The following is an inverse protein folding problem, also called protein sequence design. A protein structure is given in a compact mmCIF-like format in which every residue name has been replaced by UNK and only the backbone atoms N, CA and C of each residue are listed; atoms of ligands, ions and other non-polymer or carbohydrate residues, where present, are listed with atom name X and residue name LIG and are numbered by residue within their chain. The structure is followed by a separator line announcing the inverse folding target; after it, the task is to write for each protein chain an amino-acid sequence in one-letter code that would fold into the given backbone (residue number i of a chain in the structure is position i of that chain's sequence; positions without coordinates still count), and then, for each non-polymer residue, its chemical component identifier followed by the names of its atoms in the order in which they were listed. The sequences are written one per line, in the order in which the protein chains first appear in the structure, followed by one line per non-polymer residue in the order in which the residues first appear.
data_IF_590128861565
#
_entry.id   IF_590128861565
#
_cell.length_a   1.000
_cell.length_b   1.000
_cell.length_c   1.000
_cell.angle_alpha   90.00
_cell.angle_beta   90.00
_cell.angle_gamma   90.00
#
_symmetry.space_group_name_H-M   'P 1'
#
loop_
_entity.id
_entity.type
_entity.pdbx_description
1 polymer ?
#
# COMPACT_ATOMS: atom_id res chain seq x y z
N UNK A 1 -17.62 0.34 -9.16
CA UNK A 1 -17.70 -0.28 -10.68
C UNK A 1 -17.19 1.23 -11.27
N UNK A 2 -16.01 1.09 -11.81
CA UNK A 2 -15.86 2.59 -12.85
C UNK A 2 -16.42 2.07 -14.28
N UNK A 3 -18.07 2.82 -14.85
CA UNK A 3 -18.46 2.32 -16.02
C UNK A 3 -17.29 3.20 -17.32
N UNK A 4 -16.54 3.55 -16.79
CA UNK A 4 -15.92 4.46 -17.60
C UNK A 4 -14.59 3.25 -18.27
N UNK A 5 -14.28 2.30 -17.43
CA UNK A 5 -13.06 1.24 -17.83
C UNK A 5 -13.69 0.78 -19.33
N UNK A 6 -12.88 1.31 -20.32
CA UNK A 6 -13.02 0.09 -21.30
C UNK A 6 -12.60 -1.06 -21.65
N UNK A 7 -11.71 -1.98 -21.17
CA UNK A 7 -10.90 -3.10 -20.50
C UNK A 7 -10.15 -3.18 -21.87
N UNK A 8 -9.56 -1.53 -22.25
CA UNK A 8 -8.50 -2.17 -23.28
C UNK A 8 -6.89 -2.57 -23.07
N UNK A 9 -7.02 -2.79 -21.74
CA UNK A 9 -5.84 -3.63 -21.46
C UNK A 9 -4.26 -3.00 -20.91
N UNK A 10 -4.54 -1.53 -21.53
CA UNK A 10 -3.30 -0.99 -21.41
C UNK A 10 -2.52 -1.11 -19.84
N UNK A 11 -3.56 -0.69 -19.10
CA UNK A 11 -2.36 -1.15 -17.40
C UNK A 11 -2.23 -1.99 -17.39
N UNK A 12 -2.23 -3.37 -17.91
CA UNK A 12 -1.88 -4.53 -17.90
C UNK A 12 -0.31 -4.96 -18.67
N UNK A 13 -0.70 -4.03 -19.82
CA UNK A 13 0.14 -4.36 -20.46
C UNK A 13 2.10 -3.50 -19.86
N UNK A 14 1.24 -2.09 -19.14
CA UNK A 14 2.67 -1.56 -18.08
C UNK A 14 2.93 -1.62 -16.76
N UNK A 15 2.46 -3.55 -16.64
CA UNK A 15 2.36 -3.57 -15.14
C UNK A 15 3.32 -4.63 -15.33
N UNK A 16 4.52 -4.29 -14.81
CA UNK A 16 5.76 -5.03 -14.16
C UNK A 16 5.26 -6.17 -13.70
N UNK A 17 4.60 -6.60 -12.36
CA UNK A 17 4.02 -7.93 -11.80
C UNK A 17 3.17 -8.52 -12.84
N UNK A 18 2.70 -8.17 -13.53
CA UNK A 18 1.61 -9.14 -15.05
C UNK A 18 2.98 -9.87 -15.48
N UNK A 19 3.62 -8.89 -16.38
CA UNK A 19 4.62 -9.57 -16.85
C UNK A 19 5.53 -10.22 -16.46
N UNK A 20 6.13 -10.73 -15.10
CA UNK A 20 6.62 -11.11 -14.45
C UNK A 20 5.79 -12.61 -13.48
N UNK A 21 4.69 -12.16 -13.69
CA UNK A 21 4.19 -13.58 -12.89
C UNK A 21 2.89 -14.61 -13.64
N UNK A 22 3.15 -13.37 -14.83
CA UNK A 22 1.48 -14.25 -15.49
C UNK A 22 0.02 -14.15 -15.40
N UNK A 23 0.24 -13.43 -14.25
CA UNK A 23 -1.28 -12.80 -13.96
C UNK A 23 -2.64 -12.10 -15.07
N UNK A 24 -3.62 -12.62 -14.71
CA UNK A 24 -4.56 -11.97 -15.20
C UNK A 24 -4.42 -10.44 -15.10
N UNK A 25 -5.23 -9.98 -16.27
CA UNK A 25 -5.30 -8.29 -16.25
C UNK A 25 -5.76 -7.55 -15.08
N UNK A 26 -5.44 -6.70 -15.05
CA UNK A 26 -5.40 -5.29 -13.95
C UNK A 26 -6.82 -4.49 -13.92
N UNK A 27 -7.76 -4.39 -15.07
CA UNK A 27 -9.25 -3.92 -15.02
C UNK A 27 -10.04 -5.05 -14.45
N UNK A 28 -9.44 -6.31 -14.11
CA UNK A 28 -10.51 -7.00 -13.56
C UNK A 28 -10.97 -6.62 -12.11
N UNK A 29 -10.24 -5.44 -11.36
CA UNK A 29 -10.52 -5.26 -10.53
C UNK A 29 -11.59 -4.10 -10.41
N UNK A 30 -11.86 -3.54 -11.54
CA UNK A 30 -13.31 -2.84 -11.43
C UNK A 30 -14.82 -3.30 -11.10
N UNK A 31 -14.57 -5.04 -11.97
CA UNK A 31 -15.74 -5.60 -11.94
C UNK A 31 -15.54 -6.86 -11.58
N UNK A 32 -14.69 -7.50 -10.96
CA UNK A 32 -14.32 -8.48 -10.08
C UNK A 32 -14.11 -8.62 -8.47
N UNK A 33 -15.22 -9.05 -7.58
CA UNK A 33 -14.50 -9.21 -6.25
C UNK A 33 -13.52 -9.72 -5.40
N UNK A 34 -12.83 -11.06 -6.31
CA UNK A 34 -11.62 -11.56 -5.95
C UNK A 34 -10.77 -11.65 -6.85
N UNK A 35 -9.60 -10.32 -6.77
CA UNK A 35 -8.51 -10.26 -7.62
C UNK A 35 -7.19 -10.18 -6.43
N UNK A 36 -6.53 -11.08 -7.24
CA UNK A 36 -5.02 -10.83 -5.91
C UNK A 36 -4.20 -9.35 -6.71
N UNK A 37 -4.36 -8.66 -5.24
CA UNK A 37 -3.80 -7.26 -5.38
C UNK A 37 -2.77 -6.79 -4.59
N UNK A 38 -2.02 -7.94 -4.01
CA UNK A 38 -1.06 -7.86 -2.83
C UNK A 38 0.51 -7.53 -3.30
N UNK A 39 0.79 -8.16 -4.49
CA UNK A 39 1.66 -7.86 -5.38
C UNK A 39 1.67 -6.53 -5.95
N UNK A 40 1.24 -6.15 -5.88
CA UNK A 40 1.24 -5.00 -7.00
C UNK A 40 2.15 -3.38 -5.89
N UNK A 41 3.06 -3.02 -7.04
CA UNK A 41 4.14 -2.43 -6.05
C UNK A 41 3.96 -1.13 -6.05
N UNK A 42 2.73 -0.16 -6.32
CA UNK A 42 2.20 0.67 -6.47
C UNK A 42 3.23 1.54 -6.94
N UNK A 43 3.68 1.62 -8.55
CA UNK A 43 4.16 2.18 -9.44
C UNK A 43 4.02 3.24 -10.05
N UNK A 44 2.45 3.12 -10.03
CA UNK A 44 1.81 4.18 -11.04
C UNK A 44 1.52 3.80 -12.17
N UNK A 45 2.30 3.23 -12.75
CA UNK A 45 2.90 2.77 -14.76
C UNK A 45 1.22 2.67 -14.84
N UNK A 46 0.20 1.88 -14.85
CA UNK A 46 -1.15 1.88 -14.89
C UNK A 46 -2.39 2.69 -15.30
N UNK A 47 -1.99 3.87 -14.06
CA UNK A 47 -2.12 5.10 -13.95
C UNK A 47 -1.90 6.04 -15.23
N UNK A 48 -0.48 6.10 -14.99
CA UNK A 48 0.02 6.66 -16.29
C UNK A 48 -0.07 6.69 -17.64
N UNK A 49 -0.42 5.33 -17.81
CA UNK A 49 -0.89 4.72 -19.26
C UNK A 49 -2.49 4.54 -19.76
N UNK A 50 -3.23 4.99 -18.80
CA UNK A 50 -4.42 4.62 -18.95
C UNK A 50 -5.03 5.74 -19.67
N UNK A 51 -5.61 5.24 -20.68
CA UNK A 51 -6.21 6.62 -22.23
C UNK A 51 -7.57 7.19 -21.51
N UNK A 52 -8.26 6.39 -20.75
CA UNK A 52 -9.30 6.99 -19.43
C UNK A 52 -8.51 7.83 -18.55
N UNK A 53 -7.73 7.89 -18.14
CA UNK A 53 -6.90 8.72 -16.93
C UNK A 53 -7.61 8.41 -16.01
N UNK A 54 -7.69 6.50 -15.47
CA UNK A 54 -8.60 6.15 -14.41
C UNK A 54 -7.64 6.20 -13.71
N UNK A 55 -7.57 5.97 -11.87
CA UNK A 55 -6.56 5.75 -11.11
C UNK A 55 -6.85 4.64 -10.55
N UNK A 56 -6.30 3.47 -11.57
CA UNK A 56 -5.80 2.39 -11.31
C UNK A 56 -5.69 1.74 -9.99
N UNK A 57 -4.78 2.36 -9.79
CA UNK A 57 -3.73 2.66 -8.10
C UNK A 57 -4.83 2.77 -7.26
N UNK A 58 -5.56 3.71 -7.52
CA UNK A 58 -6.65 4.06 -6.14
C UNK A 58 -7.68 3.26 -5.84
N UNK A 59 -8.21 2.26 -7.38
CA UNK A 59 -9.13 1.57 -7.61
C UNK A 59 -8.36 -0.06 -6.88
N UNK A 60 -7.09 0.08 -6.78
CA UNK A 60 -6.44 -1.06 -5.81
C UNK A 60 -6.62 -0.89 -4.55
N UNK A 61 -6.28 0.29 -4.12
CA UNK A 61 -6.17 0.57 -2.79
C UNK A 61 -7.00 0.81 -1.93
N UNK A 62 -8.58 0.89 -2.77
CA UNK A 62 -9.82 0.56 -2.14
C UNK A 62 -10.22 -0.99 -2.33
N UNK A 63 -10.14 -1.71 -2.92
CA UNK A 63 -10.05 -2.92 -3.00
C UNK A 63 -9.82 -3.73 -1.96
N UNK A 64 -8.18 -2.84 -1.57
CA UNK A 64 -7.29 -3.66 -0.51
C UNK A 64 -8.18 -3.34 1.09
N UNK A 65 -8.88 -2.29 1.07
CA UNK A 65 -9.08 -1.86 2.36
C UNK A 65 -10.73 -2.67 2.53
N UNK A 66 -11.62 -2.66 0.92
CA UNK A 66 -12.73 -3.95 1.57
C UNK A 66 -12.13 -5.19 1.34
N UNK A 67 -10.83 -5.66 1.11
CA UNK A 67 -10.30 -7.10 1.78
C UNK A 67 -9.36 -7.35 2.86
N UNK A 68 -10.01 -6.38 3.84
CA UNK A 68 -8.92 -6.34 5.20
C UNK A 68 -8.97 -8.00 5.83
N UNK A 69 -9.74 -8.13 5.89
CA UNK A 69 -9.61 -9.93 6.19
C UNK A 69 -8.80 -10.98 5.71
N UNK A 70 -8.10 -10.94 4.20
CA UNK A 70 -7.26 -11.48 3.64
C UNK A 70 -5.97 -10.52 3.37
N UNK A 71 -5.61 -9.73 4.39
CA UNK A 71 -4.26 -8.97 4.42
C UNK A 71 -3.41 -9.81 4.57
N UNK A 72 -2.46 -9.60 3.65
CA UNK A 72 -1.11 -10.52 4.17
C UNK A 72 -0.39 -10.04 5.48
N UNK A 73 -0.35 -11.54 6.30
CA UNK A 73 0.37 -11.25 7.92
C UNK A 73 1.34 -10.23 8.27
N UNK A 74 2.28 -9.78 7.31
CA UNK A 74 3.41 -9.08 7.14
C UNK A 74 3.11 -7.63 7.30
N UNK A 75 1.71 -7.17 7.16
CA UNK A 75 1.35 -6.02 6.84
C UNK A 75 1.21 -5.92 7.88
N UNK A 76 -0.14 -6.43 8.56
CA UNK A 76 0.01 -6.37 9.92
C UNK A 76 0.85 -6.11 11.32
N UNK A 77 1.89 -6.42 10.74
CA UNK A 77 2.99 -6.38 11.63
C UNK A 77 3.85 -4.63 11.30
N UNK A 78 3.35 -4.17 10.55
CA UNK A 78 4.14 -2.81 10.19
C UNK A 78 2.94 -2.12 10.96
N UNK A 79 2.02 -1.99 11.17
CA UNK A 79 0.54 -1.01 11.60
C UNK A 79 0.58 -1.51 12.90
N UNK A 80 1.29 -2.33 13.34
CA UNK A 80 1.58 -2.59 15.19
C UNK A 80 3.01 -2.15 15.19
N UNK A 81 3.85 -2.12 14.37
CA UNK A 81 5.05 -1.76 14.95
C UNK A 81 5.00 0.07 15.07
N UNK A 82 3.91 1.06 14.02
CA UNK A 82 3.66 1.94 14.06
C UNK A 82 3.29 1.88 15.66
N UNK A 83 2.19 1.83 15.61
CA UNK A 83 1.72 1.84 17.33
C UNK A 83 2.20 1.41 18.26
N UNK A 84 3.24 0.56 18.23
CA UNK A 84 4.10 -0.13 19.69
C UNK A 84 5.54 1.05 19.59
N UNK A 85 6.07 1.44 18.87
CA UNK A 85 7.03 1.95 18.81
C UNK A 85 7.28 3.52 18.00
N UNK A 86 6.38 3.39 17.49
CA UNK A 86 6.17 4.98 16.41
C UNK A 86 7.24 4.97 15.02
N UNK A 87 7.71 3.96 14.57
CA UNK A 87 8.28 3.29 13.55
C UNK A 87 7.69 1.71 12.65
N UNK A 88 7.48 1.82 11.40
CA UNK A 88 7.43 0.55 11.00
C UNK A 88 8.19 -0.60 11.20
N UNK A 89 9.67 -0.54 11.51
CA UNK A 89 10.31 -1.26 11.08
C UNK A 89 11.02 -2.03 12.71
N UNK A 90 10.33 -1.38 13.86
CA UNK A 90 9.79 -1.99 14.73
C UNK A 90 11.73 -1.17 15.81
N UNK A 91 11.67 -1.73 17.03
CA UNK A 91 12.83 -1.18 18.01
C UNK A 91 14.41 -1.09 17.92
N UNK A 92 14.52 -2.11 17.04
CA UNK A 92 15.97 -3.02 17.01
C UNK A 92 16.45 -1.70 15.56
N UNK A 93 15.52 -1.34 14.67
CA UNK A 93 15.76 -1.26 13.17
C UNK A 93 16.44 0.18 13.21
N UNK A 94 15.01 1.53 14.14
CA UNK A 94 14.86 2.87 13.90
C UNK A 94 15.43 2.90 15.61
N UNK A 95 16.77 3.77 15.65
CA UNK A 95 17.10 3.97 17.28
C UNK A 95 17.59 5.28 17.20
N UNK A 96 17.74 6.41 18.28
CA UNK A 96 18.43 7.53 18.59
C UNK A 96 19.90 7.60 18.67
N UNK A 97 20.25 6.02 18.66
CA UNK A 97 21.32 5.70 19.38
C UNK A 97 22.32 5.86 17.71
N UNK A 98 21.44 5.03 16.65
CA UNK A 98 21.99 4.53 15.57
C UNK A 98 22.27 6.22 14.62
N UNK A 99 20.89 6.86 14.85
CA UNK A 99 20.99 8.53 14.42
C UNK A 99 22.19 8.98 14.91
N UNK A 100 22.19 9.13 16.04
CA UNK A 100 23.34 9.89 16.53
C UNK A 100 25.12 9.66 16.01
N UNK A 101 25.06 8.27 15.96
CA UNK A 101 26.21 7.70 14.99
C UNK A 101 26.57 8.26 13.93
N UNK A 102 25.16 8.14 13.00
CA UNK A 102 25.18 9.01 11.64
C UNK A 102 25.37 10.78 11.57
N UNK A 103 25.02 11.05 12.93
CA UNK A 103 24.59 12.53 13.26
C UNK A 103 23.50 13.21 12.77
N UNK A 104 22.35 12.30 12.65
CA UNK A 104 21.12 12.96 12.35
C UNK A 104 20.34 13.28 13.41
N UNK A 105 19.55 14.06 13.13
CA UNK A 105 18.58 14.70 14.62
C UNK A 105 18.08 13.74 14.82
N UNK A 106 18.31 13.55 16.21
CA UNK A 106 17.00 12.65 17.23
C UNK A 106 15.36 12.95 16.83
N UNK A 107 14.71 11.74 16.55
CA UNK A 107 13.33 11.42 16.69
C UNK A 107 12.48 11.13 17.96
N UNK A 108 11.47 11.85 18.12
CA UNK A 108 9.96 11.59 19.34
C UNK A 108 9.72 10.60 18.96
N UNK A 109 10.04 9.06 19.28
CA UNK A 109 9.32 7.98 18.39
C UNK A 109 7.75 8.03 19.72
N UNK A 110 8.09 8.54 20.72
CA UNK A 110 6.89 8.52 21.47
C UNK A 110 6.09 9.60 21.22
N UNK A 111 6.19 10.45 20.84
CA UNK A 111 4.75 11.26 19.93
C UNK A 111 4.56 10.94 18.96
N UNK A 112 5.07 9.97 17.97
CA UNK A 112 4.83 9.67 16.90
C UNK A 112 3.91 8.33 17.24
N UNK A 113 4.40 7.83 18.27
CA UNK A 113 3.42 6.43 18.68
C UNK A 113 2.15 7.26 19.23
N UNK A 114 2.09 8.37 19.76
CA UNK A 114 0.89 8.88 20.46
C UNK A 114 -0.11 9.72 19.65
N UNK A 115 0.59 10.14 18.55
CA UNK A 115 -0.41 10.90 17.26
C UNK A 115 -1.09 9.39 16.41
N UNK A 116 -0.38 8.05 16.37
CA UNK A 116 -0.64 7.34 15.61
C UNK A 116 -1.66 6.48 16.33
N UNK A 117 -1.62 6.61 17.29
CA UNK A 117 -2.43 5.93 18.31
C UNK A 117 -3.94 6.39 18.18
N UNK A 118 -3.84 7.73 18.05
CA UNK A 118 -4.76 8.80 18.33
C UNK A 118 -5.40 8.98 16.45
N UNK A 119 -4.78 8.88 15.80
CA UNK A 119 -5.60 9.05 14.05
C UNK A 119 -6.13 7.32 14.19
N UNK A 120 -5.62 6.18 14.85
CA UNK A 120 -6.02 4.81 14.70
C UNK A 120 -7.56 4.71 15.05
N UNK A 121 -7.56 5.54 16.57
CA UNK A 121 -9.10 5.33 16.93
C UNK A 121 -9.95 6.48 16.37
N UNK A 122 -10.10 7.11 15.73
CA UNK A 122 -10.39 8.36 14.51
C UNK A 122 -11.23 7.29 13.26
N UNK A 123 -10.44 6.22 13.03
CA UNK A 123 -10.40 5.59 11.57
C UNK A 123 -11.83 4.57 12.09
N UNK A 124 -12.23 3.90 13.52
CA UNK A 124 -13.02 3.48 13.95
C UNK A 124 -14.54 3.56 14.05
#
# INVERSE_FOLDING_TARGET
MSEECKQCDTCSENCPIIELTGKKGLYRIFFEDDVELWDCSSCFRCEAACPNKLSVRDAIFKKRRSLKERMPSDMLRYFTNILKFGNVFGEQELSNEKRKKLGLELIDFEKIKFEMKKLAAEIE
#
